data_IF_289702796720
#
_entry.id   IF_289702796720
#
_cell.length_a   1.000
_cell.length_b   1.000
_cell.length_c   1.000
_cell.angle_alpha   90.00
_cell.angle_beta   90.00
_cell.angle_gamma   90.00
#
_symmetry.space_group_name_H-M   'P 1'
#
loop_
_entity.id
_entity.type
_entity.pdbx_description
1 polymer ?
#
# COMPACT_ATOMS: atom_id res chain seq x y z
N UNK A 1 -1.39 10.54 28.90
CA UNK A 1 -2.13 11.55 29.41
C UNK A 1 -3.69 11.09 28.27
N UNK A 2 -5.17 10.87 29.39
CA UNK A 2 -5.84 10.14 28.24
C UNK A 2 -7.06 10.95 27.37
N UNK A 3 -6.39 10.65 26.32
CA UNK A 3 -7.99 11.30 25.54
C UNK A 3 -9.25 10.40 25.83
N UNK A 4 -9.86 11.84 26.34
CA UNK A 4 -11.15 11.66 26.41
C UNK A 4 -11.77 12.49 25.01
N UNK A 5 -13.01 12.10 24.80
CA UNK A 5 -13.50 11.93 23.92
C UNK A 5 -15.07 12.53 24.18
N UNK A 6 -15.55 13.89 24.47
CA UNK A 6 -16.86 14.32 24.48
C UNK A 6 -18.07 14.27 24.23
N UNK A 7 -18.97 13.53 25.29
CA UNK A 7 -20.21 13.15 24.90
C UNK A 7 -21.24 14.07 24.49
N UNK A 8 -22.01 13.92 23.53
CA UNK A 8 -22.71 13.28 22.79
C UNK A 8 -20.94 13.51 21.01
N UNK A 9 -20.68 12.42 20.75
CA UNK A 9 -19.69 11.99 19.97
C UNK A 9 -20.55 11.06 18.82
N UNK A 10 -20.13 11.19 17.36
CA UNK A 10 -20.40 10.27 16.43
C UNK A 10 -19.54 9.19 16.14
N UNK A 11 -20.10 8.02 16.72
CA UNK A 11 -19.44 6.95 16.26
C UNK A 11 -18.60 6.72 14.37
N UNK A 12 -19.38 7.02 13.42
CA UNK A 12 -19.48 7.30 12.28
C UNK A 12 -18.04 8.05 12.43
N UNK A 13 -18.15 9.30 12.79
CA UNK A 13 -16.78 10.68 12.72
C UNK A 13 -15.75 10.39 13.84
N UNK A 14 -15.92 9.29 14.64
CA UNK A 14 -14.71 8.95 15.31
C UNK A 14 -14.15 8.00 14.13
N UNK A 15 -14.61 6.87 13.72
CA UNK A 15 -14.26 6.41 12.67
C UNK A 15 -13.46 7.11 10.99
N UNK A 16 -14.22 7.95 10.81
CA UNK A 16 -13.79 8.41 9.93
C UNK A 16 -12.50 9.37 9.97
N UNK A 17 -12.12 9.84 11.33
CA UNK A 17 -11.11 10.79 12.00
C UNK A 17 -9.57 9.76 12.06
N UNK A 18 -10.31 8.44 12.67
CA UNK A 18 -8.65 7.55 12.84
C UNK A 18 -8.74 6.99 11.89
N UNK A 19 -9.61 6.40 10.79
CA UNK A 19 -9.11 6.54 9.26
C UNK A 19 -8.45 7.60 8.10
N UNK A 20 -8.91 8.49 8.70
CA UNK A 20 -7.81 9.62 7.83
C UNK A 20 -6.20 10.17 8.64
N UNK A 21 -6.36 9.66 10.13
CA UNK A 21 -5.12 9.55 10.68
C UNK A 21 -4.15 8.94 10.52
N UNK A 22 -4.45 7.52 10.33
CA UNK A 22 -4.05 6.09 9.80
C UNK A 22 -3.50 6.46 8.13
N UNK A 23 -4.22 7.44 7.26
CA UNK A 23 -4.39 7.75 5.79
C UNK A 23 -2.83 8.58 5.65
N UNK A 24 -2.93 9.62 6.66
CA UNK A 24 -2.17 10.43 7.21
C UNK A 24 -0.36 10.05 7.70
N UNK A 25 -0.23 9.37 8.53
CA UNK A 25 1.00 8.76 8.86
C UNK A 25 1.47 7.41 7.95
N UNK A 26 0.71 6.64 7.97
CA UNK A 26 0.88 5.57 6.46
C UNK A 26 0.54 5.71 5.14
N UNK A 27 1.47 6.97 4.47
CA UNK A 27 1.65 7.33 3.20
C UNK A 27 2.01 5.97 2.78
N UNK A 28 0.92 5.22 2.66
CA UNK A 28 1.45 3.95 1.38
C UNK A 28 1.91 4.48 0.37
N UNK A 29 3.84 5.24 0.53
CA UNK A 29 4.18 4.87 -0.58
C UNK A 29 3.86 3.46 -1.40
N UNK A 30 3.38 4.15 -2.65
CA UNK A 30 2.66 2.43 -3.35
C UNK A 30 4.16 2.52 -4.47
N UNK A 31 5.33 3.27 -3.76
CA UNK A 31 6.68 2.66 -3.99
C UNK A 31 7.17 1.60 -3.44
N UNK A 32 7.90 0.63 -4.03
CA UNK A 32 8.32 -0.43 -3.51
C UNK A 32 9.88 -0.23 -4.14
N UNK A 33 11.01 -0.77 -3.32
CA UNK A 33 11.97 -0.72 -3.57
C UNK A 33 12.99 -2.00 -2.98
N UNK A 34 13.70 -2.65 -4.10
CA UNK A 34 14.18 -3.76 -3.76
C UNK A 34 15.86 -3.83 -5.01
N UNK A 35 17.09 -3.78 -4.33
CA UNK A 35 17.87 -3.30 -5.03
C UNK A 35 17.87 -2.57 -5.86
N UNK A 36 18.12 -2.70 -6.92
CA UNK A 36 18.15 -1.61 -8.31
C UNK A 36 16.82 -1.23 -8.65
N UNK A 37 15.85 -1.97 -8.01
CA UNK A 37 14.76 -2.02 -8.75
C UNK A 37 13.17 -1.00 -7.96
N UNK A 38 13.25 -0.31 -8.42
CA UNK A 38 11.74 0.84 -7.71
C UNK A 38 10.03 0.13 -8.90
N UNK A 39 9.29 0.29 -7.88
CA UNK A 39 7.87 0.41 -8.77
C UNK A 39 6.81 0.82 -7.78
N UNK A 40 6.63 1.82 -9.11
CA UNK A 40 4.76 2.47 -8.49
C UNK A 40 4.51 1.93 -8.67
N UNK A 41 3.73 1.57 -7.86
CA UNK A 41 1.66 1.18 -8.23
C UNK A 41 0.78 2.47 -8.88
N UNK A 42 1.37 3.35 -8.25
CA UNK A 42 0.15 4.38 -8.56
C UNK A 42 0.44 4.58 -9.64
N UNK A 43 1.47 5.26 -10.68
CA UNK A 43 1.61 5.60 -11.79
C UNK A 43 2.08 4.17 -12.72
N UNK A 44 1.89 2.91 -11.97
CA UNK A 44 2.19 1.58 -12.91
C UNK A 44 3.17 1.82 -13.75
N UNK A 45 4.60 2.27 -13.20
CA UNK A 45 6.06 2.36 -13.54
C UNK A 45 6.71 2.18 -13.07
N UNK A 46 7.43 0.58 -13.74
CA UNK A 46 8.52 0.27 -13.12
C UNK A 46 9.92 0.94 -13.84
N UNK A 47 11.09 0.62 -12.73
CA UNK A 47 12.28 1.30 -12.70
C UNK A 47 13.87 0.08 -12.51
N UNK A 48 14.67 0.15 -13.27
CA UNK A 48 15.28 -1.05 -12.87
C UNK A 48 16.99 -0.70 -13.04
N UNK A 49 17.60 -0.45 -12.35
CA UNK A 49 18.81 0.43 -12.53
C UNK A 49 18.94 1.60 -12.95
N UNK A 50 17.75 2.68 -12.59
CA UNK A 50 17.11 4.12 -13.12
C UNK A 50 16.59 3.62 -14.62
N UNK A 51 16.34 2.58 -15.13
CA UNK A 51 15.97 2.72 -17.01
C UNK A 51 14.55 2.25 -16.56
N UNK A 52 13.85 2.73 -17.20
CA UNK A 52 12.25 2.82 -17.29
C UNK A 52 11.79 1.47 -17.94
N UNK A 53 11.52 0.35 -17.42
CA UNK A 53 11.20 -1.06 -18.04
C UNK A 53 9.45 -1.05 -18.27
N UNK A 54 9.16 -1.53 -19.44
CA UNK A 54 7.78 -1.67 -19.69
C UNK A 54 7.25 -2.71 -18.94
N UNK A 55 6.15 -2.50 -18.47
CA UNK A 55 5.53 -3.74 -17.34
C UNK A 55 3.95 -3.75 -17.45
N UNK A 56 3.48 -4.93 -17.62
CA UNK A 56 1.49 -4.92 -17.58
C UNK A 56 0.83 -4.68 -16.36
N UNK A 57 0.05 -4.25 -16.68
CA UNK A 57 -0.62 -4.00 -15.63
C UNK A 57 -1.38 -5.00 -14.85
N UNK A 58 -1.08 -6.14 -14.90
CA UNK A 58 -1.82 -7.29 -14.46
C UNK A 58 0.03 -8.01 -13.66
N UNK A 59 0.97 -7.68 -14.44
CA UNK A 59 2.25 -8.23 -13.74
C UNK A 59 2.77 -7.41 -12.69
N UNK A 60 2.13 -6.15 -12.67
CA UNK A 60 2.37 -5.39 -11.40
C UNK A 60 1.75 -5.49 -10.53
N UNK A 61 0.42 -6.11 -11.00
CA UNK A 61 -0.72 -6.36 -9.50
C UNK A 61 -0.30 -8.02 -8.81
N UNK A 62 0.33 -8.69 -9.74
CA UNK A 62 0.58 -9.92 -8.98
C UNK A 62 1.66 -9.28 -8.16
N UNK A 63 2.80 -8.64 -8.75
CA UNK A 63 4.02 -8.54 -7.78
C UNK A 63 3.18 -7.88 -6.80
N UNK A 64 2.32 -6.38 -6.43
CA UNK A 64 1.57 -5.99 -5.64
C UNK A 64 1.22 -7.44 -4.28
N UNK A 65 0.38 -8.40 -5.39
CA UNK A 65 -0.01 -8.97 -4.22
C UNK A 65 1.06 -10.11 -3.44
N UNK A 66 1.66 -9.82 -3.73
CA UNK A 66 3.35 -10.83 -3.74
C UNK A 66 4.03 -9.97 -2.63
N UNK A 67 4.15 -9.02 -2.41
CA UNK A 67 5.04 -8.24 -1.64
C UNK A 67 4.19 -7.84 -0.66
N UNK A 68 2.63 -7.86 -0.74
CA UNK A 68 1.60 -8.36 0.40
C UNK A 68 2.05 -9.21 1.22
N UNK A 69 2.56 -10.48 0.77
CA UNK A 69 1.78 -11.83 1.18
C UNK A 69 3.14 -11.91 0.98
N UNK A 70 4.91 -11.27 1.66
CA UNK A 70 6.07 -11.43 1.60
C UNK A 70 6.33 -12.81 2.55
N UNK A 71 6.94 -14.42 2.32
CA UNK A 71 7.48 -15.06 2.57
C UNK A 71 5.90 -16.38 2.87
N UNK A 72 5.02 -15.80 2.46
CA UNK A 72 3.97 -16.64 1.85
C UNK A 72 3.72 -17.29 0.61
N UNK A 73 4.08 -18.68 0.90
CA UNK A 73 3.51 -19.58 -0.57
C UNK A 73 1.96 -19.40 -0.59
N UNK A 74 2.11 -18.73 -1.93
CA UNK A 74 0.27 -18.12 -2.09
C UNK A 74 0.26 -19.80 -3.44
N UNK A 75 -1.12 -20.12 -3.68
CA UNK A 75 -1.75 -21.23 -4.69
C UNK A 75 -1.93 -20.19 -5.66
N UNK A 76 -1.95 -20.79 -7.18
CA UNK A 76 -2.86 -20.10 -8.21
C UNK A 76 -3.87 -19.67 -7.96
N UNK A 77 -5.13 -20.11 -7.02
CA UNK A 77 -6.15 -19.50 -6.57
C UNK A 77 -6.01 -18.17 -5.64
N UNK A 78 -5.07 -18.34 -5.11
CA UNK A 78 -4.61 -17.07 -4.49
C UNK A 78 -3.99 -15.81 -5.11
N UNK A 79 -3.81 -15.87 -5.88
CA UNK A 79 -2.82 -14.75 -6.89
C UNK A 79 -4.10 -14.10 -8.40
#
# INVERSE_FOLDING_TARGET
ADDHVTKPFSLVLLVKRIQALLRRYYVVEDIWHYQDVTVDFTSYQARVKNEEVAIKPKELLVLKCLIQHKNQVLSREQI
#
